data_IF_555189762491
#
_entry.id   IF_555189762491
#
_cell.length_a   1.000
_cell.length_b   1.000
_cell.length_c   1.000
_cell.angle_alpha   90.00
_cell.angle_beta   90.00
_cell.angle_gamma   90.00
#
_symmetry.space_group_name_H-M   'P 1'
#
loop_
_entity.id
_entity.type
_entity.pdbx_description
1 polymer ?
#
# COMPACT_ATOMS: atom_id res chain seq x y z
N UNK A 1 -13.22 6.22 30.88
CA UNK A 1 -11.62 5.75 30.21
C UNK A 1 -11.48 4.60 30.76
N UNK A 2 -11.35 3.52 29.80
CA UNK A 2 -11.26 1.47 29.50
C UNK A 2 -10.17 1.65 29.28
N UNK A 3 -9.26 0.54 29.76
CA UNK A 3 -7.83 0.33 29.02
C UNK A 3 -7.79 -1.08 28.16
N UNK A 4 -7.74 -1.23 27.37
CA UNK A 4 -7.71 -2.14 26.61
C UNK A 4 -5.84 -3.31 26.91
N UNK A 5 -5.87 -4.82 26.75
CA UNK A 5 -4.92 -5.69 27.35
C UNK A 5 -4.21 -5.85 26.01
N UNK A 6 -2.76 -4.98 25.00
CA UNK A 6 -2.31 -5.15 24.21
C UNK A 6 -1.30 -5.98 24.35
N UNK A 7 -0.70 -7.20 23.96
CA UNK A 7 -1.25 -7.53 22.16
C UNK A 7 -2.51 -8.47 22.11
N UNK A 8 -3.27 -8.69 23.17
CA UNK A 8 -4.56 -9.96 23.40
C UNK A 8 -5.59 -9.10 23.04
N UNK A 9 -6.09 -7.84 22.78
CA UNK A 9 -6.97 -7.08 22.32
C UNK A 9 -6.48 -5.98 22.30
N UNK A 10 -7.02 -5.89 20.36
CA UNK A 10 -7.01 -4.85 19.69
C UNK A 10 -8.26 -3.50 19.62
N UNK A 11 -8.26 -3.15 19.40
CA UNK A 11 -9.19 -1.80 18.73
C UNK A 11 -9.56 -2.62 17.40
N UNK A 12 -10.94 -1.57 16.98
CA UNK A 12 -10.88 -1.87 15.30
C UNK A 12 -10.27 -0.60 14.72
N UNK A 13 -9.72 -0.32 13.57
CA UNK A 13 -9.38 0.60 12.99
C UNK A 13 -10.15 1.05 12.39
N UNK A 14 -10.19 2.12 12.63
CA UNK A 14 -11.56 2.75 11.16
C UNK A 14 -10.97 2.72 9.91
N UNK A 15 -12.09 2.87 9.28
CA UNK A 15 -12.20 2.52 7.68
C UNK A 15 -11.20 3.65 6.82
N UNK A 16 -10.84 4.51 7.25
CA UNK A 16 -10.33 5.63 6.35
C UNK A 16 -8.95 5.24 7.50
N UNK A 17 -8.31 4.54 7.93
CA UNK A 17 -7.10 4.72 8.71
C UNK A 17 -6.45 4.44 7.45
N UNK A 18 -4.91 4.71 7.71
CA UNK A 18 -3.60 5.45 7.39
C UNK A 18 -2.69 4.96 7.67
N UNK A 19 -2.63 3.17 7.53
CA UNK A 19 -1.55 2.39 7.90
C UNK A 19 -0.70 2.18 6.27
N UNK A 20 0.57 0.95 6.66
CA UNK A 20 0.98 1.24 6.02
C UNK A 20 0.08 0.73 4.01
N UNK A 21 1.22 0.91 3.48
CA UNK A 21 1.23 1.06 1.61
C UNK A 21 0.40 0.06 1.56
N UNK A 22 -0.35 -0.36 0.63
CA UNK A 22 -0.27 -1.87 -0.03
C UNK A 22 -0.45 -1.77 -1.64
N UNK A 23 -0.29 -2.32 -2.23
CA UNK A 23 -0.74 -3.04 -3.40
C UNK A 23 -1.83 -4.06 -3.89
N UNK A 24 -2.67 -3.38 -4.64
CA UNK A 24 -4.12 -4.38 -4.76
C UNK A 24 -3.70 -5.29 -6.07
N UNK A 25 -4.26 -6.40 -6.26
CA UNK A 25 -4.32 -7.36 -7.31
C UNK A 25 -5.36 -7.18 -7.84
N UNK A 26 -5.52 -7.36 -9.22
CA UNK A 26 -6.76 -7.65 -9.87
C UNK A 26 -7.55 -8.95 -9.50
N UNK A 27 -8.45 -8.91 -9.26
CA UNK A 27 -9.29 -9.92 -9.08
C UNK A 27 -9.39 -11.14 -9.82
N UNK A 28 -9.65 -10.56 -11.21
CA UNK A 28 -9.71 -11.59 -12.52
C UNK A 28 -8.70 -12.73 -13.20
N UNK A 29 -7.39 -11.84 -12.60
CA UNK A 29 -6.00 -11.91 -13.30
C UNK A 29 -5.16 -12.55 -12.43
N UNK A 30 -5.28 -11.99 -11.17
CA UNK A 30 -4.43 -12.11 -10.32
C UNK A 30 -3.28 -11.29 -10.01
N UNK A 31 -2.90 -10.80 -11.12
CA UNK A 31 -1.63 -9.50 -11.56
C UNK A 31 -1.93 -8.60 -10.81
N UNK A 32 -0.88 -7.94 -10.57
CA UNK A 32 -0.82 -6.59 -9.65
C UNK A 32 -1.52 -5.21 -10.71
N UNK A 33 -2.63 -4.94 -10.08
CA UNK A 33 -3.42 -3.52 -10.68
C UNK A 33 -2.31 -2.48 -11.41
N UNK A 34 -0.94 -2.24 -10.62
CA UNK A 34 -0.22 -1.34 -10.83
C UNK A 34 0.61 -1.15 -12.46
N UNK A 35 -0.04 -0.18 -13.58
CA UNK A 35 0.29 -0.27 -14.88
C UNK A 35 1.96 0.68 -14.84
N UNK A 36 2.17 1.38 -13.69
CA UNK A 36 3.87 1.12 -13.75
C UNK A 36 4.02 3.24 -14.18
N UNK A 37 2.65 3.60 -14.20
CA UNK A 37 2.29 4.77 -14.95
C UNK A 37 3.39 6.30 -13.80
N UNK A 38 3.92 6.39 -12.55
CA UNK A 38 4.63 7.03 -12.10
C UNK A 38 3.75 8.68 -11.48
N UNK A 39 2.67 8.35 -11.31
CA UNK A 39 1.86 9.09 -10.81
C UNK A 39 1.78 9.46 -9.83
N UNK A 40 2.04 8.30 -8.82
CA UNK A 40 2.35 8.38 -7.27
C UNK A 40 3.25 8.83 -6.86
N UNK A 41 4.72 8.57 -7.61
CA UNK A 41 6.13 8.94 -7.65
C UNK A 41 5.81 10.53 -7.40
N UNK A 42 5.52 11.05 -8.52
CA UNK A 42 5.33 12.49 -8.54
C UNK A 42 4.17 13.12 -7.45
N UNK A 43 3.36 12.59 -7.01
CA UNK A 43 2.26 12.31 -5.95
C UNK A 43 3.53 12.74 -4.71
N UNK A 44 4.05 12.03 -4.34
CA UNK A 44 4.85 11.99 -3.34
C UNK A 44 5.48 13.29 -2.81
N UNK A 45 5.24 14.19 -1.51
CA UNK A 45 6.00 15.14 -1.14
C UNK A 45 7.65 14.99 -0.75
N UNK A 46 7.92 13.71 -0.38
CA UNK A 46 8.94 13.76 0.20
C UNK A 46 9.83 12.13 -0.48
N UNK A 47 9.65 11.38 -1.60
CA UNK A 47 10.30 10.86 -2.82
C UNK A 47 10.83 10.25 -2.31
N UNK A 48 9.40 8.83 -1.69
CA UNK A 48 10.10 7.67 -1.14
C UNK A 48 9.72 6.28 -1.59
N UNK A 49 9.17 6.72 -2.98
CA UNK A 49 8.48 5.55 -3.38
C UNK A 49 9.33 5.68 -5.53
N UNK A 50 9.74 4.29 -5.76
CA UNK A 50 10.26 4.34 -7.24
C UNK A 50 9.48 3.19 -7.64
N UNK A 51 9.27 3.25 -9.37
CA UNK A 51 8.39 2.29 -10.02
C UNK A 51 9.32 2.18 -11.24
N UNK A 52 9.43 0.90 -11.48
CA UNK A 52 10.06 0.77 -12.83
C UNK A 52 9.19 -0.49 -13.17
N UNK A 53 9.01 -0.51 -14.61
CA UNK A 53 7.74 -1.30 -15.73
C UNK A 53 8.55 -1.23 -16.76
N UNK A 54 8.32 -2.49 -17.55
CA UNK A 54 7.96 -2.92 -18.99
C UNK A 54 6.72 -3.23 -19.44
N UNK A 55 6.80 -2.90 -20.86
CA UNK A 55 5.85 -2.86 -21.98
C UNK A 55 5.66 -1.73 -22.33
N UNK A 56 4.64 -1.45 -23.85
CA UNK A 56 4.34 -0.31 -24.18
C UNK A 56 2.92 -0.28 -24.24
N UNK A 57 2.60 1.25 -23.98
CA UNK A 57 1.31 1.43 -23.99
C UNK A 57 0.35 1.11 -22.97
N UNK A 58 -0.80 -0.23 -23.35
CA UNK A 58 -1.97 -0.09 -22.34
C UNK A 58 -1.12 -1.88 -21.99
N UNK A 59 -0.01 -2.09 -22.18
CA UNK A 59 0.35 -3.88 -21.71
C UNK A 59 1.25 -3.48 -20.68
N UNK A 60 1.81 -2.20 -20.27
CA UNK A 60 3.00 -1.72 -19.20
C UNK A 60 2.75 -2.29 -18.37
N UNK A 61 3.44 -3.28 -17.53
CA UNK A 61 3.39 -4.06 -16.28
C UNK A 61 4.36 -3.46 -15.40
N UNK A 62 3.82 -3.72 -13.98
CA UNK A 62 5.25 -2.74 -13.18
C UNK A 62 6.10 -3.82 -13.02
N UNK A 63 7.50 -3.59 -12.89
CA UNK A 63 8.24 -4.54 -12.54
C UNK A 63 9.10 -4.90 -11.68
N UNK A 64 9.12 -3.56 -10.79
CA UNK A 64 9.77 -3.17 -9.43
C UNK A 64 8.98 -2.05 -9.01
N UNK A 65 8.65 -2.31 -7.42
CA UNK A 65 8.45 -1.26 -6.74
C UNK A 65 9.31 -0.92 -5.32
N UNK A 66 9.99 0.11 -5.23
CA UNK A 66 10.29 0.40 -3.76
C UNK A 66 9.92 1.36 -2.91
N UNK A 67 9.75 0.57 -1.71
CA UNK A 67 9.01 1.89 -1.30
C UNK A 67 9.99 1.89 0.25
N UNK A 68 10.47 3.58 0.42
CA UNK A 68 11.58 3.51 1.55
C UNK A 68 10.15 4.12 2.88
N UNK A 69 9.92 3.02 3.92
CA UNK A 69 8.98 3.06 4.95
C UNK A 69 9.11 4.36 6.16
N UNK A 70 10.78 4.41 6.35
CA UNK A 70 11.72 5.46 7.12
C UNK A 70 11.43 7.06 6.53
N UNK A 71 10.77 7.50 5.79
CA UNK A 71 10.81 8.51 5.17
C UNK A 71 9.38 8.44 4.84
N UNK A 72 8.46 7.71 5.20
CA UNK A 72 7.11 7.99 4.54
C UNK A 72 6.17 8.73 6.14
N UNK A 73 5.66 9.70 5.47
CA UNK A 73 4.21 10.51 6.02
C UNK A 73 2.93 9.87 5.73
N UNK A 74 2.42 8.71 5.52
CA UNK A 74 1.38 8.04 5.43
C UNK A 74 0.27 9.38 5.43
N UNK A 75 0.69 10.46 4.24
CA UNK A 75 -0.11 11.37 3.89
C UNK A 75 -1.43 10.66 2.36
N UNK A 76 -0.89 9.68 2.21
CA UNK A 76 -2.29 9.10 1.34
C UNK A 76 -2.38 9.82 0.01
N UNK A 77 -1.71 11.13 -0.23
CA UNK A 77 -1.69 11.48 -1.55
C UNK A 77 -1.23 10.45 -3.02
N UNK A 78 -0.09 9.90 -2.48
CA UNK A 78 0.00 8.35 -3.87
C UNK A 78 -0.84 7.84 -3.74
N UNK A 79 -2.00 7.25 -2.84
CA UNK A 79 -3.18 6.57 -3.11
C UNK A 79 -4.28 7.40 -4.03
N UNK A 80 -4.38 8.89 -3.38
CA UNK A 80 -5.51 9.74 -3.85
C UNK A 80 -4.81 10.23 -5.61
N UNK A 81 -3.76 10.15 -5.58
CA UNK A 81 -3.27 10.31 -7.07
C UNK A 81 -3.19 9.45 -8.16
N UNK A 82 -3.55 7.98 -7.73
CA UNK A 82 -3.63 6.58 -8.58
C UNK A 82 -4.98 6.77 -9.12
N UNK A 83 -5.05 6.47 -10.57
CA UNK A 83 -6.10 6.51 -11.66
C UNK A 83 -6.50 5.25 -11.40
N UNK A 84 -5.65 4.04 -11.02
CA UNK A 84 -6.44 2.93 -11.67
C UNK A 84 -6.59 1.88 -10.46
N UNK A 85 -6.81 2.69 -8.90
CA UNK A 85 -6.63 2.00 -7.19
C UNK A 85 -6.41 0.90 -7.51
N UNK A 86 -4.26 0.52 -7.81
CA UNK A 86 -3.91 -0.19 -7.66
C UNK A 86 -3.14 0.38 -6.34
N UNK A 87 -3.09 0.76 -5.68
CA UNK A 87 -2.34 1.09 -4.32
C UNK A 87 -3.25 1.73 -2.96
N UNK A 88 -3.45 1.16 -2.30
CA UNK A 88 -4.32 1.63 -1.22
C UNK A 88 -3.27 1.62 0.27
N UNK A 89 -4.11 2.51 1.43
CA UNK A 89 -3.48 2.80 2.94
C UNK A 89 -4.45 1.27 3.44
N UNK A 90 -3.00 0.38 4.56
CA UNK A 90 -4.03 -0.76 4.82
C UNK A 90 -4.17 -0.22 6.35
N UNK A 91 -4.79 -1.15 7.10
CA UNK A 91 -4.90 -1.08 8.32
C UNK A 91 -3.82 -1.57 9.60
N UNK A 92 -2.62 -1.88 8.66
CA UNK A 92 -1.27 -2.45 9.41
C UNK A 92 -0.78 -1.00 10.07
N UNK A 93 -0.17 -1.47 11.19
CA UNK A 93 0.39 -0.12 12.36
C UNK A 93 1.23 -0.53 12.97
N UNK A 94 1.64 -2.25 12.89
CA UNK A 94 2.59 -2.63 13.62
C UNK A 94 3.92 -2.60 12.91
N UNK A 95 4.53 -2.02 12.49
CA UNK A 95 5.60 -1.38 11.25
C UNK A 95 6.96 -1.46 11.63
N UNK A 96 7.15 -1.49 12.97
CA UNK A 96 8.39 -1.73 13.47
C UNK A 96 9.35 -2.74 13.08
N UNK A 97 10.20 -2.05 12.64
CA UNK A 97 11.63 -3.24 12.42
C UNK A 97 12.90 -2.76 12.99
N UNK A 98 13.77 -3.83 12.57
CA UNK A 98 15.52 -3.73 13.68
C UNK A 98 16.05 -2.86 11.43
N UNK A 99 15.84 -2.80 10.75
CA UNK A 99 16.54 -2.59 9.69
C UNK A 99 16.32 -1.00 9.85
N UNK A 100 17.81 -0.28 9.69
CA UNK A 100 17.48 1.08 9.30
C UNK A 100 16.84 1.82 8.27
N UNK A 101 17.28 0.94 7.15
CA UNK A 101 16.32 1.92 6.18
C UNK A 101 15.05 1.26 5.70
N UNK A 102 14.47 0.03 6.22
CA UNK A 102 12.96 0.12 6.04
C UNK A 102 12.61 0.02 4.61
N UNK A 103 13.48 -0.42 3.65
CA UNK A 103 12.43 -0.61 2.47
C UNK A 103 11.93 -1.69 2.04
N UNK A 104 10.85 -1.40 1.55
CA UNK A 104 10.15 -2.79 0.94
C UNK A 104 9.80 -2.36 -0.56
N UNK A 105 9.44 -3.93 -0.35
CA UNK A 105 9.42 -4.25 -2.33
C UNK A 105 8.17 -4.39 -2.68
N UNK A 106 8.15 -4.67 -4.12
CA UNK A 106 6.16 -4.70 -4.72
C UNK A 106 6.27 -5.88 -3.77
N UNK A 107 6.60 -7.42 -4.03
CA UNK A 107 6.14 -8.76 -3.33
C UNK A 107 5.72 -8.23 -1.75
N UNK A 108 6.44 -7.41 -1.22
CA UNK A 108 5.95 -7.22 0.08
C UNK A 108 4.32 -6.46 0.23
N UNK A 109 4.57 -5.67 -0.68
CA UNK A 109 3.30 -4.59 -0.55
C UNK A 109 2.00 -5.50 -1.19
N UNK A 110 2.65 -6.23 -1.94
CA UNK A 110 1.32 -6.98 -2.51
C UNK A 110 0.58 -8.40 -1.54
N UNK A 111 1.85 -8.75 -0.31
CA UNK A 111 1.49 -9.68 0.18
C UNK A 111 0.82 -8.89 1.65
N UNK A 112 1.03 -7.23 1.49
CA UNK A 112 -0.11 -6.79 2.50
C UNK A 112 -1.51 -6.78 2.28
N UNK A 113 -1.49 -6.04 0.82
CA UNK A 113 -2.35 -6.18 -0.02
C UNK A 113 -3.33 -7.56 0.08
N UNK A 114 -2.57 -8.67 -0.12
CA UNK A 114 -3.34 -9.98 -0.20
C UNK A 114 -4.06 -10.09 1.28
N UNK A 115 -3.42 -9.85 2.18
CA UNK A 115 -3.55 -9.37 3.46
C UNK A 115 -5.21 -8.74 4.19
N UNK A 116 -5.12 -7.34 3.46
CA UNK A 116 -5.90 -6.45 4.20
C UNK A 116 -6.58 -6.01 3.19
N UNK A 117 -6.32 -6.59 1.77
CA UNK A 117 -7.32 -6.09 0.76
C UNK A 117 -8.69 -6.34 0.38
N UNK A 118 -10.01 -6.47 1.45
CA UNK A 118 -11.33 -6.14 0.63
C UNK A 118 -11.96 -5.20 0.87
N UNK A 119 -11.47 -3.79 -0.64
CA UNK A 119 -12.10 -3.10 -1.11
C UNK A 119 -12.65 -3.59 -2.10
N UNK A 120 -13.77 -4.59 -2.06
CA UNK A 120 -15.14 -4.19 -3.08
C UNK A 120 -15.72 -3.45 -2.35
N UNK A 121 -16.61 -2.41 -2.90
CA UNK A 121 -17.06 -1.16 -2.93
C UNK A 121 -18.54 -1.12 -2.31
N UNK A 122 -18.04 -1.60 -0.65
CA UNK A 122 -19.42 -1.67 -0.23
C UNK A 122 -19.29 -3.12 0.93
N UNK A 123 -18.25 -3.64 1.30
CA UNK A 123 -17.68 -4.70 2.14
C UNK A 123 -16.65 -4.02 3.48
N UNK A 124 -17.54 -4.23 4.61
CA UNK A 124 -16.97 -3.18 5.88
C UNK A 124 -15.31 -4.52 6.01
N UNK A 125 -14.39 -3.51 6.26
CA UNK A 125 -12.89 -3.98 6.84
C UNK A 125 -13.37 -5.42 8.20
N UNK A 126 -12.33 -6.41 7.62
CA UNK A 126 -12.80 -7.36 8.56
C UNK A 126 -11.40 -6.76 9.68
#
# INVERSE_FOLDING_TARGET
>A
MFTVQYPEEKLPMFPRFRGALMHLRDAETGEPKCTACGLCVRACPNDVLEVEGEGKGRERKVTAYRYTLARCLFCRLCVEACTFDAIEMSHEYELASYSPDLVWDLEKLLAIGDKYGVHEAGKDWK
#
